data_IF_574800314591
#
_entry.id   IF_574800314591
#
_cell.length_a   1.000
_cell.length_b   1.000
_cell.length_c   1.000
_cell.angle_alpha   90.00
_cell.angle_beta   90.00
_cell.angle_gamma   90.00
#
_symmetry.space_group_name_H-M   'P 1'
#
loop_
_entity.id
_entity.type
_entity.pdbx_description
1 polymer ?
#
# COMPACT_ATOMS: atom_id res chain seq x y z
N UNK A 1 15.09 -27.08 29.38
CA UNK A 1 15.56 -26.79 28.26
C UNK A 1 16.06 -25.42 28.54
N UNK A 2 17.50 -25.59 28.30
CA UNK A 2 18.46 -23.85 28.34
C UNK A 2 18.12 -23.53 26.60
N UNK A 3 17.59 -22.20 27.26
CA UNK A 3 17.14 -21.14 25.76
C UNK A 3 18.48 -20.75 25.33
N UNK A 4 19.70 -21.17 24.56
CA UNK A 4 20.73 -20.67 24.23
C UNK A 4 20.03 -19.75 22.70
N UNK A 5 19.46 -19.08 22.79
CA UNK A 5 19.40 -17.94 21.53
C UNK A 5 20.92 -17.50 20.45
N UNK A 6 21.23 -18.79 20.14
CA UNK A 6 22.48 -18.62 19.05
C UNK A 6 22.11 -17.07 17.75
N UNK A 7 22.94 -16.59 17.36
CA UNK A 7 22.85 -15.11 16.65
C UNK A 7 23.90 -15.78 15.39
N UNK A 8 22.52 -15.14 13.96
CA UNK A 8 23.46 -15.52 12.72
C UNK A 8 23.86 -13.72 12.87
N UNK A 9 25.38 -13.30 12.56
CA UNK A 9 25.68 -11.91 12.00
C UNK A 9 24.95 -11.53 11.08
N UNK A 10 24.80 -9.64 11.33
CA UNK A 10 23.98 -9.38 10.14
C UNK A 10 23.05 -8.04 11.04
N UNK A 11 23.49 -7.24 10.72
CA UNK A 11 22.53 -5.98 11.22
C UNK A 11 21.49 -5.96 11.25
N UNK A 12 20.12 -6.36 11.82
CA UNK A 12 19.14 -6.06 12.08
C UNK A 12 18.88 -5.25 13.74
N UNK A 13 18.57 -4.25 13.47
CA UNK A 13 17.73 -3.64 14.83
C UNK A 13 16.36 -4.87 15.56
N UNK A 14 16.83 -5.61 16.33
CA UNK A 14 15.89 -6.07 17.05
C UNK A 14 15.08 -5.82 18.13
N UNK A 15 14.07 -5.95 18.97
CA UNK A 15 13.43 -5.73 19.99
C UNK A 15 14.41 -5.66 21.02
N UNK A 16 15.07 -6.47 21.53
CA UNK A 16 16.07 -6.93 22.01
C UNK A 16 16.61 -5.85 22.60
N UNK A 17 17.13 -5.13 21.48
CA UNK A 17 18.34 -3.69 21.26
C UNK A 17 17.35 -1.81 21.45
N UNK A 18 16.12 -2.35 21.00
CA UNK A 18 15.19 -1.47 21.35
C UNK A 18 15.26 -1.36 22.81
N UNK A 19 14.50 -2.61 23.67
CA UNK A 19 14.31 -2.53 24.76
C UNK A 19 15.62 -2.05 25.57
N UNK A 20 17.12 -2.43 25.16
CA UNK A 20 18.49 -1.50 25.90
C UNK A 20 18.28 -0.08 25.85
N UNK A 21 17.40 0.77 25.15
CA UNK A 21 17.85 2.21 24.72
C UNK A 21 16.24 2.58 25.64
N UNK A 22 15.30 2.31 25.77
CA UNK A 22 13.75 1.96 26.54
C UNK A 22 14.33 1.85 27.79
N UNK A 23 14.12 2.41 28.95
CA UNK A 23 13.39 2.23 30.50
C UNK A 23 11.89 2.29 30.04
N UNK A 24 10.91 0.67 29.95
CA UNK A 24 10.06 0.52 30.40
C UNK A 24 9.74 1.35 31.86
N UNK A 25 8.73 2.23 31.90
CA UNK A 25 7.65 2.69 32.97
C UNK A 25 6.63 1.41 32.86
N UNK A 26 6.50 1.14 34.25
CA UNK A 26 5.54 0.34 34.35
C UNK A 26 4.08 1.74 34.41
N UNK A 27 2.77 1.49 34.01
CA UNK A 27 2.16 2.28 34.17
C UNK A 27 1.02 1.83 35.36
N UNK A 28 1.69 0.77 35.66
CA UNK A 28 0.16 -0.08 36.93
C UNK A 28 1.60 -0.22 38.14
N UNK A 29 1.48 0.24 39.11
CA UNK A 29 2.47 0.25 40.48
C UNK A 29 2.36 -0.96 41.20
N UNK A 30 2.46 -2.24 40.63
CA UNK A 30 2.39 -3.61 41.04
C UNK A 30 4.17 -3.32 41.76
N UNK A 31 4.20 -3.39 43.45
CA UNK A 31 5.77 -3.49 43.59
C UNK A 31 6.01 -5.52 43.78
N UNK A 32 7.05 -5.47 42.77
CA UNK A 32 7.37 -6.80 42.48
C UNK A 32 8.79 -6.32 42.52
N UNK A 33 10.37 -6.95 43.25
CA UNK A 33 11.12 -6.08 43.49
C UNK A 33 11.90 -6.63 41.86
N UNK A 34 12.36 -5.12 41.01
CA UNK A 34 13.46 -5.14 39.69
C UNK A 34 14.44 -5.17 39.75
N UNK A 35 15.00 -6.19 39.20
CA UNK A 35 16.79 -6.04 39.17
C UNK A 35 17.62 -4.73 38.61
N UNK A 36 18.05 -4.24 39.47
CA UNK A 36 18.85 -3.01 38.79
C UNK A 36 20.06 -3.19 37.64
N UNK A 37 19.93 -2.87 36.58
CA UNK A 37 20.78 -2.58 35.54
C UNK A 37 21.73 -1.89 35.45
N UNK A 38 22.78 -2.68 35.35
CA UNK A 38 24.24 -1.83 35.11
C UNK A 38 25.08 -2.79 34.05
N UNK A 39 25.61 -2.30 32.92
CA UNK A 39 26.24 -3.11 32.56
C UNK A 39 27.37 -1.93 32.09
N UNK A 40 28.80 -2.15 32.44
CA UNK A 40 30.10 -1.57 31.78
C UNK A 40 30.36 -2.44 30.83
N UNK A 41 30.98 -1.60 29.99
CA UNK A 41 31.89 -2.14 28.65
C UNK A 41 33.04 -3.18 28.91
N UNK A 42 33.07 -3.56 28.07
CA UNK A 42 34.39 -4.91 27.62
C UNK A 42 34.63 -5.55 28.83
N UNK A 43 33.72 -7.17 28.61
CA UNK A 43 35.06 -8.21 28.78
C UNK A 43 34.27 -9.57 29.99
N UNK A 44 32.93 -9.30 30.09
CA UNK A 44 32.09 -10.39 31.33
C UNK A 44 30.77 -11.10 30.35
N UNK A 45 30.85 -12.45 30.57
CA UNK A 45 29.74 -13.39 30.52
C UNK A 45 28.67 -13.01 30.00
N UNK A 46 28.28 -13.85 28.83
CA UNK A 46 26.62 -13.60 27.97
C UNK A 46 25.55 -13.19 29.75
N UNK A 47 25.05 -12.35 28.93
CA UNK A 47 23.65 -12.12 30.14
C UNK A 47 22.56 -12.67 29.68
N UNK A 48 22.85 -13.58 30.88
CA UNK A 48 21.54 -14.64 31.01
C UNK A 48 20.57 -13.78 31.34
N UNK A 49 19.49 -13.96 30.83
CA UNK A 49 18.24 -13.64 31.47
C UNK A 49 17.66 -14.54 32.28
N UNK A 50 17.41 -14.64 33.65
CA UNK A 50 16.97 -15.34 34.15
C UNK A 50 15.59 -16.36 33.27
N UNK A 51 15.71 -17.52 33.45
CA UNK A 51 14.91 -18.91 32.73
C UNK A 51 13.33 -18.07 33.59
N UNK A 52 12.66 -17.69 32.88
CA UNK A 52 11.25 -18.05 33.16
C UNK A 52 11.03 -18.76 33.08
N UNK A 53 10.22 -19.63 34.28
CA UNK A 53 9.55 -20.82 34.20
C UNK A 53 8.53 -21.47 33.50
N UNK A 54 8.11 -22.48 32.93
CA UNK A 54 7.76 -22.16 31.45
C UNK A 54 6.50 -22.45 31.96
N UNK A 55 5.51 -22.16 33.44
CA UNK A 55 4.18 -22.30 33.94
C UNK A 55 3.91 -20.55 34.07
N UNK A 56 5.22 -19.39 33.74
CA UNK A 56 4.31 -18.22 34.03
C UNK A 56 5.09 -17.47 32.45
N UNK A 57 4.70 -18.30 31.25
CA UNK A 57 4.78 -17.93 30.01
C UNK A 57 3.25 -17.82 29.93
N UNK A 58 3.03 -16.38 28.85
CA UNK A 58 1.65 -16.09 28.66
C UNK A 58 1.18 -17.17 27.33
N UNK A 59 0.08 -17.76 27.92
CA UNK A 59 -0.35 -18.94 27.08
C UNK A 59 0.22 -18.60 25.16
N UNK A 60 0.00 -17.63 24.69
CA UNK A 60 0.38 -17.33 23.06
C UNK A 60 1.62 -17.72 23.25
N UNK A 61 2.91 -16.90 24.16
CA UNK A 61 4.24 -17.56 24.29
C UNK A 61 4.29 -19.27 23.78
N UNK A 62 3.71 -19.74 24.77
CA UNK A 62 3.48 -20.96 25.33
C UNK A 62 3.33 -21.88 24.02
N UNK A 63 2.36 -21.57 23.24
CA UNK A 63 1.68 -21.94 21.90
C UNK A 63 2.37 -22.00 20.28
N UNK A 64 3.84 -20.96 20.85
CA UNK A 64 4.15 -20.67 19.41
C UNK A 64 5.58 -20.96 20.17
N UNK A 65 6.09 -21.78 21.04
CA UNK A 65 6.82 -22.41 21.28
C UNK A 65 7.21 -23.66 21.04
N UNK A 66 5.78 -24.17 21.65
CA UNK A 66 5.50 -25.36 21.13
C UNK A 66 5.50 -25.74 19.75
N UNK A 67 4.66 -24.66 19.26
CA UNK A 67 4.61 -24.79 17.68
C UNK A 67 5.91 -24.90 16.61
N UNK A 68 7.02 -23.95 17.23
CA UNK A 68 8.57 -24.63 16.70
C UNK A 68 8.93 -26.10 16.66
N UNK A 69 8.64 -26.99 17.69
CA UNK A 69 9.18 -28.73 17.74
C UNK A 69 8.16 -29.47 16.84
N UNK A 70 6.78 -28.61 16.47
CA UNK A 70 5.64 -29.38 15.70
C UNK A 70 6.08 -29.92 14.65
N UNK A 71 6.31 -31.53 13.84
CA UNK A 71 6.33 -31.69 12.59
C UNK A 71 5.12 -31.99 11.72
N UNK A 72 4.39 -32.68 12.41
CA UNK A 72 2.71 -32.59 11.82
C UNK A 72 1.80 -31.51 11.71
N UNK A 73 1.71 -31.70 10.10
CA UNK A 73 0.69 -30.19 9.65
C UNK A 73 -0.82 -30.44 10.73
N UNK A 74 -1.25 -31.08 11.08
CA UNK A 74 -2.54 -31.69 11.39
C UNK A 74 -2.29 -31.07 13.17
N UNK A 75 -1.47 -31.79 13.79
CA UNK A 75 -0.79 -31.28 15.02
C UNK A 75 -0.85 -29.53 14.85
N UNK A 76 0.03 -29.09 14.01
CA UNK A 76 -0.21 -27.22 13.90
C UNK A 76 -1.28 -26.88 13.68
N UNK A 77 -2.30 -27.43 12.82
CA UNK A 77 -3.45 -26.64 12.41
C UNK A 77 -4.59 -26.15 13.75
N UNK A 78 -4.64 -27.71 14.41
CA UNK A 78 -4.89 -27.57 15.72
C UNK A 78 -4.48 -26.52 16.63
N UNK A 79 -2.98 -26.74 16.98
CA UNK A 79 -2.92 -25.95 18.04
C UNK A 79 -2.81 -24.29 17.31
N UNK A 80 -2.85 -23.88 15.96
CA UNK A 80 -2.47 -22.44 15.47
C UNK A 80 -4.63 -22.13 15.59
N UNK A 81 -5.66 -22.98 15.35
CA UNK A 81 -6.90 -22.46 15.44
C UNK A 81 -7.17 -22.53 17.09
N UNK A 82 -6.91 -23.24 18.02
CA UNK A 82 -6.71 -22.88 19.53
C UNK A 82 -6.26 -21.92 19.81
N UNK A 83 -5.05 -21.84 19.31
CA UNK A 83 -4.57 -20.06 19.92
C UNK A 83 -4.45 -18.93 18.73
N UNK A 84 -4.99 -19.16 18.28
CA UNK A 84 -5.19 -18.05 16.74
C UNK A 84 -3.98 -17.50 16.26
N UNK A 85 -3.28 -18.34 16.32
CA UNK A 85 -1.23 -18.39 15.98
C UNK A 85 -1.37 -17.61 14.19
N UNK A 86 -1.03 -16.28 14.60
CA UNK A 86 -0.69 -15.74 13.07
C UNK A 86 0.24 -16.30 11.72
N UNK A 87 0.27 -16.49 10.53
CA UNK A 87 0.68 -17.25 9.53
C UNK A 87 2.65 -16.23 9.85
N UNK A 88 2.97 -15.37 10.58
CA UNK A 88 4.19 -15.17 10.86
C UNK A 88 5.32 -16.14 11.69
N UNK A 89 4.03 -16.77 12.89
CA UNK A 89 4.21 -17.91 13.97
C UNK A 89 4.44 -19.44 13.08
N UNK A 90 4.59 -19.19 11.98
CA UNK A 90 4.35 -20.56 11.49
C UNK A 90 5.84 -21.02 10.86
N UNK A 91 6.37 -22.02 11.78
CA UNK A 91 7.68 -22.47 10.82
C UNK A 91 7.33 -22.47 8.81
N UNK A 92 8.58 -22.78 8.50
CA UNK A 92 8.97 -22.35 6.92
C UNK A 92 8.42 -23.95 6.33
N UNK A 93 9.07 -24.97 7.16
CA UNK A 93 8.55 -26.07 6.64
C UNK A 93 7.11 -26.65 6.72
N UNK A 94 6.15 -25.91 7.69
CA UNK A 94 4.70 -26.49 7.44
C UNK A 94 4.12 -25.27 6.79
N UNK A 95 4.57 -24.17 5.96
CA UNK A 95 3.83 -23.53 5.24
C UNK A 95 3.72 -24.44 4.02
N UNK A 96 3.92 -25.23 3.93
CA UNK A 96 3.69 -25.95 2.41
C UNK A 96 2.24 -27.13 2.66
N UNK A 97 1.68 -26.67 3.73
CA UNK A 97 0.79 -27.67 4.36
C UNK A 97 -0.76 -27.14 3.91
N UNK A 98 -1.77 -27.39 3.27
CA UNK A 98 -3.02 -26.89 3.39
C UNK A 98 -3.62 -26.76 4.78
N UNK A 99 -3.56 -27.87 5.57
CA UNK A 99 -4.28 -27.75 6.41
C UNK A 99 -4.15 -27.11 7.79
N UNK A 100 -2.72 -26.71 7.69
CA UNK A 100 -1.79 -25.32 8.45
C UNK A 100 -2.41 -24.08 7.86
N UNK A 101 -2.78 -23.69 6.73
CA UNK A 101 -3.51 -22.56 5.92
C UNK A 101 -4.46 -22.45 6.02
N UNK A 102 -5.47 -23.81 6.00
CA UNK A 102 -6.91 -24.13 6.03
C UNK A 102 -7.15 -23.36 7.95
N UNK A 103 -6.00 -23.75 8.87
CA UNK A 103 -6.41 -23.42 9.94
C UNK A 103 -6.17 -21.53 10.15
N UNK A 104 -5.75 -21.15 9.56
CA UNK A 104 -5.27 -19.85 9.45
C UNK A 104 -6.32 -19.11 8.99
N UNK A 105 -7.29 -19.36 7.91
CA UNK A 105 -8.19 -18.43 6.74
C UNK A 105 -9.01 -17.97 8.07
N UNK A 106 -9.56 -18.81 8.97
CA UNK A 106 -10.64 -17.93 9.88
C UNK A 106 -10.39 -17.09 10.77
N UNK A 107 -9.18 -16.43 10.90
CA UNK A 107 -9.00 -15.72 11.40
C UNK A 107 -7.77 -14.76 11.03
N UNK A 108 -7.65 -14.83 9.75
CA UNK A 108 -6.53 -14.22 9.38
C UNK A 108 -7.10 -12.39 9.00
N UNK A 109 -6.24 -11.71 9.38
CA UNK A 109 -6.55 -10.13 8.74
C UNK A 109 -6.45 -10.22 7.79
N UNK A 110 -7.81 -9.05 7.18
CA UNK A 110 -8.19 -8.94 5.85
C UNK A 110 -6.90 -8.54 5.04
N UNK A 111 -5.89 -7.20 5.45
CA UNK A 111 -4.71 -7.41 4.66
C UNK A 111 -3.87 -8.34 4.45
N UNK A 112 -3.32 -9.27 5.51
CA UNK A 112 -2.66 -10.74 5.85
C UNK A 112 -3.87 -11.83 3.94
N UNK A 113 -4.91 -11.72 4.48
CA UNK A 113 -5.81 -12.76 3.64
C UNK A 113 -5.30 -12.30 1.99
N UNK A 114 -5.34 -10.75 1.87
CA UNK A 114 -5.40 -10.17 0.26
C UNK A 114 -4.07 -10.84 -0.20
N UNK A 115 -2.76 -10.59 0.85
CA UNK A 115 -1.68 -10.72 0.36
C UNK A 115 -1.14 -12.33 0.21
N UNK A 116 -1.92 -12.88 0.88
CA UNK A 116 -1.63 -14.20 1.00
C UNK A 116 -2.26 -15.05 -0.31
N UNK A 117 -3.54 -14.25 -1.21
CA UNK A 117 -4.26 -15.15 -2.23
C UNK A 117 -3.43 -16.08 -2.73
N UNK A 118 -2.55 -16.01 -3.73
CA UNK A 118 -1.52 -16.49 -4.62
C UNK A 118 -1.19 -17.53 -3.40
N UNK A 119 -0.21 -17.50 -2.03
CA UNK A 119 0.08 -18.78 -1.63
C UNK A 119 -0.87 -19.59 -0.78
N UNK A 120 -2.22 -19.19 -0.67
CA UNK A 120 -3.29 -20.05 -0.09
C UNK A 120 -4.19 -20.80 -1.60
N UNK A 121 -4.19 -20.35 -2.84
CA UNK A 121 -4.21 -20.96 -3.93
C UNK A 121 -3.32 -21.75 -4.53
N UNK A 122 -1.93 -21.67 -4.57
CA UNK A 122 -0.93 -22.60 -4.67
C UNK A 122 -1.01 -23.93 -3.69
N UNK A 123 -1.28 -23.55 -2.63
CA UNK A 123 -1.11 -25.08 -1.43
C UNK A 123 -2.58 -25.38 -1.39
N UNK A 124 -3.58 -25.21 -2.74
CA UNK A 124 -4.81 -25.80 -2.67
C UNK A 124 -6.09 -25.39 -1.72
N UNK A 125 -5.84 -24.76 -0.75
CA UNK A 125 -6.89 -24.24 0.56
C UNK A 125 -7.71 -23.59 -0.68
N UNK A 126 -7.22 -22.59 -1.35
CA UNK A 126 -8.77 -21.66 -2.25
C UNK A 126 -8.61 -22.68 -3.49
N UNK A 127 -9.41 -22.95 -4.10
CA UNK A 127 -9.92 -24.10 -5.11
C UNK A 127 -11.42 -23.29 -5.06
N UNK A 128 -12.06 -23.81 -6.48
CA UNK A 128 -13.44 -23.38 -6.81
C UNK A 128 -14.23 -24.46 -5.91
N UNK A 129 -15.13 -23.39 -5.34
CA UNK A 129 -16.20 -24.54 -4.40
C UNK A 129 -16.13 -24.39 -3.19
N UNK A 130 -14.48 -24.53 -2.70
CA UNK A 130 -14.05 -24.52 -1.34
C UNK A 130 -14.69 -23.71 -0.29
N UNK A 131 -14.54 -24.20 1.22
CA UNK A 131 -15.39 -23.34 1.92
C UNK A 131 -14.15 -22.11 2.41
N UNK A 132 -12.70 -22.47 1.98
CA UNK A 132 -12.13 -21.12 2.21
C UNK A 132 -12.45 -20.14 1.03
N UNK A 133 -12.70 -20.26 -0.47
CA UNK A 133 -12.80 -19.49 -1.08
C UNK A 133 -13.99 -18.87 -0.88
N UNK A 134 -15.78 -19.49 -0.21
CA UNK A 134 -16.41 -18.87 0.26
C UNK A 134 -16.08 -17.80 1.16
N UNK A 135 -15.26 -18.09 2.07
CA UNK A 135 -14.74 -17.14 3.64
C UNK A 135 -14.39 -16.56 2.73
N UNK A 136 -13.46 -16.53 1.75
CA UNK A 136 -12.58 -15.14 1.14
C UNK A 136 -13.48 -14.51 0.41
N UNK A 137 -14.08 -14.58 0.08
CA UNK A 137 -15.24 -13.66 -1.09
C UNK A 137 -16.10 -13.17 0.45
N UNK A 138 -16.33 -13.73 1.28
CA UNK A 138 -17.36 -12.70 1.89
C UNK A 138 -16.90 -11.79 2.55
N UNK A 139 -15.19 -12.08 3.04
CA UNK A 139 -14.47 -11.01 3.72
C UNK A 139 -14.11 -9.54 2.37
N UNK A 140 -14.16 -9.81 1.09
CA UNK A 140 -13.27 -9.25 0.53
C UNK A 140 -15.13 -8.36 -0.09
N UNK A 141 -16.28 -8.66 -0.04
CA UNK A 141 -17.54 -7.99 -0.18
C UNK A 141 -18.40 -7.28 1.11
N UNK A 142 -17.61 -7.69 2.15
CA UNK A 142 -18.23 -6.57 3.13
C UNK A 142 -17.30 -5.19 3.16
N UNK A 143 -18.37 -4.35 3.10
CA UNK A 143 -17.74 -2.67 2.84
C UNK A 143 -17.02 -2.48 4.63
N UNK A 144 -17.92 -3.15 5.38
CA UNK A 144 -17.58 -2.64 6.83
C UNK A 144 -16.04 -3.07 7.15
N UNK A 145 -15.93 -4.18 7.09
CA UNK A 145 -14.48 -4.87 6.95
C UNK A 145 -13.06 -4.20 6.21
N UNK A 146 -13.64 -3.87 4.65
CA UNK A 146 -12.41 -2.85 4.04
C UNK A 146 -12.68 -1.49 4.54
N UNK A 147 -13.15 -0.98 5.42
CA UNK A 147 -13.50 0.23 5.76
C UNK A 147 -12.71 -0.12 7.10
N UNK A 148 -12.92 -1.25 7.90
CA UNK A 148 -12.09 -1.21 9.08
C UNK A 148 -10.43 -1.62 9.19
N UNK A 149 -10.51 -2.54 7.86
CA UNK A 149 -9.28 -2.46 7.73
C UNK A 149 -8.40 -1.75 6.74
N UNK A 150 -8.49 -0.28 6.56
CA UNK A 150 -8.20 0.96 6.31
C UNK A 150 -7.42 0.30 4.64
N UNK A 151 -8.15 -0.97 3.79
CA UNK A 151 -7.66 -0.89 2.40
C UNK A 151 -7.89 0.31 1.71
N UNK A 152 -6.73 1.11 0.80
CA UNK A 152 -6.97 1.93 -0.10
C UNK A 152 -7.05 0.94 -1.12
N UNK A 153 -7.71 1.67 -2.13
CA UNK A 153 -8.42 1.00 -3.92
C UNK A 153 -7.13 0.55 -4.41
N UNK A 154 -5.83 1.23 -3.91
CA UNK A 154 -4.64 0.80 -4.86
C UNK A 154 -4.34 -0.23 -4.65
N UNK A 155 -3.87 -1.04 -3.10
CA UNK A 155 -3.68 -2.32 -2.30
C UNK A 155 -4.47 -3.12 -2.85
N UNK A 156 -6.07 -2.75 -3.38
CA UNK A 156 -6.77 -4.17 -3.74
C UNK A 156 -6.66 -3.91 -5.42
N UNK A 157 -6.20 -2.68 -5.85
CA UNK A 157 -5.60 -3.16 -7.59
C UNK A 157 -4.28 -3.54 -7.53
N UNK A 158 -3.44 -3.51 -6.61
CA UNK A 158 -2.17 -4.59 -6.77
C UNK A 158 -2.60 -6.10 -6.42
N UNK A 159 -3.26 -6.69 -5.41
CA UNK A 159 -3.91 -7.81 -5.20
C UNK A 159 -4.52 -8.26 -6.40
N UNK A 160 -5.36 -7.49 -6.91
CA UNK A 160 -6.22 -7.98 -7.82
C UNK A 160 -5.02 -8.35 -9.28
N UNK A 161 -4.11 -7.64 -9.66
CA UNK A 161 -3.42 -7.54 -10.49
C UNK A 161 -2.16 -8.82 -10.44
N UNK A 162 -1.83 -9.07 -8.87
CA UNK A 162 -0.73 -10.07 -8.60
C UNK A 162 -1.67 -11.34 -8.99
N UNK A 163 -2.76 -11.61 -8.14
CA UNK A 163 -3.71 -12.51 -7.73
C UNK A 163 -3.96 -13.08 -9.64
N UNK A 164 -4.07 -12.54 -10.34
CA UNK A 164 -4.52 -12.70 -11.80
C UNK A 164 -3.76 -13.14 -12.76
N UNK A 165 -2.15 -12.87 -12.17
CA UNK A 165 -1.29 -13.13 -13.30
C UNK A 165 -0.71 -14.71 -13.05
N UNK A 166 -1.28 -15.36 -12.11
CA UNK A 166 -0.89 -16.54 -11.72
C UNK A 166 0.77 -17.49 -11.30
N UNK A 167 0.94 -16.28 -11.08
CA UNK A 167 2.30 -16.64 -10.11
C UNK A 167 3.32 -14.92 -9.33
N UNK A 168 3.93 -15.68 -8.83
CA UNK A 168 4.61 -15.03 -7.61
C UNK A 168 6.26 -13.78 -8.48
N UNK A 169 6.28 -12.63 -8.12
CA UNK A 169 7.57 -12.06 -9.03
C UNK A 169 8.79 -12.56 -8.02
N UNK A 170 8.97 -12.97 -7.11
CA UNK A 170 9.84 -13.17 -6.26
C UNK A 170 9.74 -15.07 -6.07
N UNK A 171 10.67 -15.71 -6.54
CA UNK A 171 10.89 -17.37 -6.34
C UNK A 171 10.04 -17.94 -8.24
N UNK A 172 10.10 -19.07 -7.05
CA UNK A 172 8.89 -20.29 -8.14
C UNK A 172 7.70 -20.08 -7.88
N UNK A 173 6.93 -19.21 -7.10
CA UNK A 173 5.38 -19.95 -6.69
C UNK A 173 4.64 -19.09 -7.83
N UNK A 174 3.71 -19.85 -7.84
CA UNK A 174 2.76 -20.50 -9.04
C UNK A 174 1.52 -21.12 -8.89
N UNK A 175 -0.01 -20.61 -9.41
CA UNK A 175 -0.92 -21.32 -8.97
C UNK A 175 -2.02 -20.59 -10.17
N UNK A 176 -3.24 -21.68 -10.25
CA UNK A 176 -4.16 -21.06 -11.19
C UNK A 176 -5.12 -19.85 -10.22
N UNK A 177 -4.71 -18.72 -10.94
CA UNK A 177 -6.82 -17.87 -10.22
C UNK A 177 -7.73 -18.28 -10.14
N UNK A 178 -8.50 -17.92 -9.01
CA UNK A 178 -10.21 -18.24 -9.38
C UNK A 178 -10.72 -16.85 -9.43
N UNK A 179 -11.40 -17.48 -10.83
CA UNK A 179 -12.26 -16.47 -11.19
C UNK A 179 -12.92 -15.21 -10.30
N UNK A 180 -14.00 -16.42 -9.70
CA UNK A 180 -14.83 -15.52 -8.24
C UNK A 180 -13.74 -14.82 -7.24
N UNK A 181 -12.93 -15.03 -7.09
CA UNK A 181 -11.86 -14.33 -6.44
C UNK A 181 -11.54 -13.32 -6.89
N UNK A 182 -11.16 -13.42 -8.53
CA UNK A 182 -10.31 -12.04 -9.43
C UNK A 182 -11.95 -11.15 -9.26
N UNK A 183 -13.45 -11.25 -9.65
CA UNK A 183 -14.36 -10.55 -9.65
C UNK A 183 -14.51 -9.54 -8.42
N UNK A 184 -14.34 -10.41 -7.10
CA UNK A 184 -14.51 -10.10 -5.65
C UNK A 184 -13.35 -9.01 -5.38
N UNK A 185 -12.30 -9.00 -5.99
CA UNK A 185 -11.06 -8.23 -5.93
C UNK A 185 -11.28 -7.12 -6.60
N UNK A 186 -11.87 -7.44 -7.95
CA UNK A 186 -12.32 -5.72 -8.78
C UNK A 186 -13.44 -5.08 -7.68
N UNK A 187 -14.57 -6.18 -7.58
CA UNK A 187 -15.58 -5.22 -6.58
C UNK A 187 -14.83 -4.84 -5.71
N UNK A 188 -14.02 -5.19 -4.47
CA UNK A 188 -13.47 -4.14 -3.47
C UNK A 188 -12.83 -3.15 -3.88
N UNK A 189 -12.11 -2.98 -5.24
CA UNK A 189 -11.36 -1.97 -5.32
C UNK A 189 -12.63 -0.56 -5.50
N UNK A 190 -13.43 -0.66 -6.03
CA UNK A 190 -14.23 0.15 -5.99
C UNK A 190 -14.92 0.36 -4.66
N UNK A 191 -15.10 -0.60 -4.40
CA UNK A 191 -16.15 -0.46 -3.02
C UNK A 191 -15.04 0.29 -1.81
N UNK A 192 -13.26 0.19 -1.97
CA UNK A 192 -12.51 0.92 -1.09
C UNK A 192 -12.90 2.24 -1.67
N UNK A 193 -13.34 2.60 -2.60
CA UNK A 193 -13.41 4.23 -3.19
C UNK A 193 -14.25 5.22 -2.16
N UNK A 194 -14.86 4.59 -1.38
CA UNK A 194 -16.02 4.89 -0.50
C UNK A 194 -15.10 4.82 1.12
N UNK A 195 -13.92 4.80 1.19
CA UNK A 195 -12.93 4.69 2.54
C UNK A 195 -12.25 5.57 2.60
N UNK A 196 -12.15 6.29 1.38
CA UNK A 196 -11.14 7.49 0.85
C UNK A 196 -12.17 9.02 1.80
N UNK A 197 -11.17 9.57 2.56
CA UNK A 197 -11.88 10.87 3.58
C UNK A 197 -11.66 11.83 2.28
N UNK A 198 -12.53 12.86 1.70
CA UNK A 198 -12.52 14.20 1.18
C UNK A 198 -11.89 15.16 1.62
N UNK A 199 -11.08 15.64 0.71
CA UNK A 199 -10.09 16.95 1.15
C UNK A 199 -11.36 18.43 1.10
N UNK A 200 -12.63 18.10 0.17
CA UNK A 200 -13.68 19.37 -0.17
C UNK A 200 -12.83 20.47 -0.64
N UNK A 201 -11.74 20.26 -1.30
CA UNK A 201 -11.02 21.31 -2.49
C UNK A 201 -11.46 21.28 -3.86
N UNK A 202 -10.88 22.41 -4.40
CA UNK A 202 -11.14 22.16 -6.35
C UNK A 202 -10.03 21.59 -6.22
N UNK A 203 -9.95 20.37 -7.36
CA UNK A 203 -8.72 19.67 -7.56
C UNK A 203 -8.79 19.70 -8.84
N UNK A 204 -7.70 20.27 -9.70
CA UNK A 204 -7.52 19.80 -10.42
C UNK A 204 -6.83 18.23 -11.42
N UNK A 205 -7.11 17.59 -11.68
CA UNK A 205 -6.39 16.46 -11.93
C UNK A 205 -5.75 16.06 -13.71
N UNK A 206 -4.37 15.86 -13.69
CA UNK A 206 -3.84 16.41 -15.05
C UNK A 206 -2.87 15.04 -15.28
N UNK A 207 -3.68 14.52 -16.58
CA UNK A 207 -2.88 13.05 -16.32
C UNK A 207 -2.14 12.84 -17.63
N UNK A 208 -0.90 12.84 -17.26
CA UNK A 208 0.21 12.54 -18.66
C UNK A 208 -0.57 11.46 -19.61
N UNK A 209 -0.61 11.41 -20.98
CA UNK A 209 -1.10 10.63 -21.77
C UNK A 209 0.61 10.10 -23.10
N UNK A 210 1.57 10.58 -22.49
CA UNK A 210 2.48 10.39 -23.42
C UNK A 210 2.87 9.08 -23.20
N UNK A 211 3.17 8.42 -24.61
CA UNK A 211 3.87 6.85 -24.56
C UNK A 211 3.91 6.63 -23.51
N UNK A 212 5.42 7.00 -23.06
CA UNK A 212 6.06 6.10 -21.54
C UNK A 212 5.23 5.95 -20.39
N UNK A 213 4.15 6.80 -20.13
CA UNK A 213 3.18 6.14 -19.22
C UNK A 213 2.05 5.16 -19.51
N UNK A 214 2.51 4.45 -20.69
CA UNK A 214 2.23 2.45 -20.91
C UNK A 214 3.10 2.06 -20.83
N UNK A 215 4.61 2.14 -20.48
CA UNK A 215 5.31 1.07 -20.60
C UNK A 215 5.77 1.11 -18.87
N UNK A 216 6.51 -0.27 -18.15
CA UNK A 216 6.92 -0.53 -16.91
C UNK A 216 6.32 -0.64 -15.83
N UNK A 217 6.53 -0.83 -14.73
CA UNK A 217 5.82 -0.94 -13.58
C UNK A 217 6.03 -0.04 -12.75
N UNK A 218 5.10 0.56 -11.50
CA UNK A 218 5.14 1.80 -10.71
C UNK A 218 5.00 0.74 -9.26
N UNK A 219 6.02 1.72 -8.93
CA UNK A 219 6.77 1.06 -7.30
C UNK A 219 6.93 -0.54 -7.49
N UNK A 220 7.15 -0.74 -8.45
CA UNK A 220 7.53 -2.66 -7.96
C UNK A 220 6.41 -3.50 -8.44
N UNK A 221 5.13 -2.66 -8.61
CA UNK A 221 3.45 -3.48 -8.60
C UNK A 221 2.98 -3.54 -10.20
N UNK A 222 3.62 -5.35 -10.03
CA UNK A 222 3.45 -6.14 -11.28
C UNK A 222 2.33 -5.89 -11.86
N UNK A 223 2.12 -5.95 -13.26
CA UNK A 223 1.00 -5.23 -14.00
C UNK A 223 0.54 -4.23 -13.96
N UNK A 224 0.84 -3.01 -13.38
CA UNK A 224 0.43 -2.01 -13.38
C UNK A 224 1.36 -1.11 -13.71
N UNK A 225 1.02 -0.21 -14.96
CA UNK A 225 1.44 0.68 -15.84
C UNK A 225 1.25 1.67 -15.39
N UNK A 226 2.33 3.02 -15.44
CA UNK A 226 2.09 4.33 -14.97
C UNK A 226 0.40 5.04 -15.08
N UNK A 227 -0.19 4.76 -16.47
CA UNK A 227 -1.06 5.02 -17.45
C UNK A 227 -2.43 4.41 -16.13
N UNK A 228 -2.22 2.92 -15.98
CA UNK A 228 -2.81 2.49 -15.29
C UNK A 228 -3.35 3.24 -13.51
N UNK A 229 -1.92 2.90 -12.75
CA UNK A 229 -1.56 3.95 -11.98
C UNK A 229 -2.60 5.14 -11.47
N UNK A 230 -2.36 6.15 -12.65
CA UNK A 230 -2.89 7.52 -12.91
C UNK A 230 -4.37 7.47 -12.65
N UNK A 231 -4.87 6.39 -14.00
CA UNK A 231 -6.01 6.18 -13.99
C UNK A 231 -7.01 5.85 -12.67
N UNK A 232 -6.51 4.90 -11.89
CA UNK A 232 -6.74 4.34 -10.56
C UNK A 232 -7.25 5.39 -9.76
N UNK A 233 -6.09 6.78 -9.58
CA UNK A 233 -5.88 7.54 -8.46
C UNK A 233 -6.90 9.04 -8.91
N UNK A 234 -7.09 9.06 -10.09
CA UNK A 234 -8.00 9.66 -11.06
C UNK A 234 -9.32 9.57 -10.34
N UNK A 235 -9.93 8.13 -10.71
CA UNK A 235 -10.84 7.83 -10.14
C UNK A 235 -11.23 7.96 -8.61
N UNK A 236 -10.36 7.66 -7.74
CA UNK A 236 -10.62 7.94 -6.74
C UNK A 236 -10.76 9.04 -6.29
N UNK A 237 -10.31 10.07 -6.50
CA UNK A 237 -10.25 11.68 -6.59
C UNK A 237 -11.39 12.00 -7.08
N UNK A 238 -12.11 11.47 -8.15
CA UNK A 238 -13.26 11.88 -8.95
C UNK A 238 -14.66 11.04 -8.36
N UNK A 239 -14.16 10.35 -7.31
CA UNK A 239 -15.08 9.60 -6.59
C UNK A 239 -15.31 10.37 -5.19
N UNK A 240 -14.23 10.73 -4.32
CA UNK A 240 -14.03 11.39 -3.20
C UNK A 240 -14.35 12.89 -3.51
N UNK A 241 -13.61 13.74 -4.19
CA UNK A 241 -14.05 15.12 -4.01
C UNK A 241 -15.45 15.51 -5.13
N UNK A 242 -16.11 16.32 -4.96
CA UNK A 242 -16.81 17.23 -5.43
C UNK A 242 -16.60 17.87 -6.95
N UNK A 243 -15.83 18.70 -6.22
CA UNK A 243 -15.13 19.74 -7.62
C UNK A 243 -14.14 19.13 -8.01
N UNK A 244 -13.97 18.58 -9.31
CA UNK A 244 -12.65 17.65 -10.03
C UNK A 244 -12.72 18.30 -11.41
N UNK A 245 -11.84 18.83 -11.81
CA UNK A 245 -11.69 18.97 -13.14
C UNK A 245 -10.70 17.72 -13.55
N UNK A 246 -10.64 17.18 -15.01
CA UNK A 246 -9.98 16.46 -15.31
C UNK A 246 -9.28 16.96 -16.67
N UNK A 247 -7.87 16.70 -16.50
CA UNK A 247 -7.22 16.98 -17.97
C UNK A 247 -6.49 15.65 -18.34
N UNK A 248 -6.29 15.28 -19.55
CA UNK A 248 -5.39 14.65 -20.12
C UNK A 248 -4.10 15.80 -21.09
N UNK A 249 -2.93 15.56 -20.63
CA UNK A 249 -1.65 16.52 -20.98
C UNK A 249 -0.73 15.58 -21.21
N UNK A 250 0.14 16.29 -23.10
CA UNK A 250 0.81 15.61 -23.41
C UNK A 250 1.76 17.08 -24.21
N UNK A 251 1.82 16.82 -25.85
CA UNK A 251 2.20 18.85 -26.41
C UNK A 251 1.03 19.73 -26.04
N UNK A 252 -0.24 19.00 -26.18
CA UNK A 252 -1.30 20.05 -25.95
C UNK A 252 -2.38 19.30 -24.95
N UNK A 253 -2.90 20.01 -24.46
CA UNK A 253 -3.67 19.97 -22.89
C UNK A 253 -5.12 19.57 -23.72
N UNK A 254 -5.71 18.87 -23.01
CA UNK A 254 -7.05 18.32 -23.78
C UNK A 254 -8.23 18.24 -22.26
N UNK A 255 -9.51 18.09 -22.45
CA UNK A 255 -10.20 17.90 -21.39
C UNK A 255 -10.10 16.43 -21.21
N UNK A 256 -9.87 15.66 -20.42
CA UNK A 256 -9.91 13.90 -19.91
C UNK A 256 -11.79 13.47 -20.09
N UNK A 257 -12.47 14.13 -19.62
CA UNK A 257 -13.72 13.50 -19.51
C UNK A 257 -13.80 11.82 -19.03
N UNK A 258 -13.37 11.82 -17.73
CA UNK A 258 -13.70 10.92 -17.55
C UNK A 258 -14.57 10.80 -16.07
N UNK A 259 -14.78 9.62 -15.89
CA UNK A 259 -15.95 9.45 -14.32
C UNK A 259 -15.19 8.41 -13.36
N UNK A 260 -15.47 8.65 -12.31
CA UNK A 260 -15.27 7.58 -10.48
C UNK A 260 -16.15 6.86 -11.22
N UNK A 261 -17.21 6.88 -11.82
CA UNK A 261 -18.32 5.55 -12.15
C UNK A 261 -18.08 4.68 -13.40
N UNK A 262 -16.97 4.75 -14.36
CA UNK A 262 -16.74 4.47 -15.03
C UNK A 262 -15.98 2.78 -14.85
N UNK A 263 -15.46 1.68 -15.32
CA UNK A 263 -14.58 1.14 -15.39
C UNK A 263 -13.19 1.31 -15.47
N UNK A 264 -12.33 0.41 -14.72
CA UNK A 264 -10.95 1.24 -14.95
C UNK A 264 -10.66 1.21 -16.10
N UNK A 265 -10.52 -0.12 -16.61
CA UNK A 265 -10.00 -0.43 -17.88
C UNK A 265 -10.56 0.53 -19.47
N UNK A 266 -11.92 0.80 -19.33
CA UNK A 266 -12.45 2.16 -20.21
C UNK A 266 -11.93 3.23 -20.11
N UNK A 267 -10.89 3.92 -19.10
CA UNK A 267 -10.79 5.23 -18.49
C UNK A 267 -9.44 4.92 -19.46
N UNK A 268 -8.50 3.49 -18.92
CA UNK A 268 -7.11 3.72 -19.51
C UNK A 268 -7.53 3.67 -21.08
N UNK A 269 -8.45 2.75 -21.68
CA UNK A 269 -8.36 2.62 -23.54
C UNK A 269 -8.90 4.34 -23.19
N UNK A 270 -9.71 4.74 -23.16
CA UNK A 270 -10.25 6.50 -23.26
C UNK A 270 -9.04 7.39 -23.06
N UNK A 271 -8.06 7.42 -22.03
CA UNK A 271 -6.69 7.92 -22.16
C UNK A 271 -5.47 7.79 -23.31
N UNK A 272 -5.79 6.55 -23.51
CA UNK A 272 -5.22 6.19 -24.68
C UNK A 272 -5.22 6.15 -26.18
N UNK A 273 -6.10 6.65 -26.15
CA UNK A 273 -6.66 7.50 -27.53
C UNK A 273 -6.57 8.89 -27.78
N UNK A 274 -6.15 9.66 -27.17
CA UNK A 274 -6.06 11.38 -27.11
C UNK A 274 -4.61 11.36 -27.52
N UNK A 275 -4.21 11.94 -28.74
CA UNK A 275 -2.92 12.00 -29.15
C UNK A 275 -2.23 12.27 -28.09
N UNK A 276 -0.62 11.52 -28.02
CA UNK A 276 0.25 11.24 -27.60
C UNK A 276 1.19 12.53 -28.30
N UNK A 277 2.38 13.18 -27.63
CA UNK A 277 3.13 14.12 -27.38
C UNK A 277 4.38 14.47 -26.59
N UNK A 278 5.37 14.96 -26.27
CA UNK A 278 6.15 15.47 -25.22
C UNK A 278 5.30 15.81 -24.29
N UNK A 279 5.70 16.22 -22.77
CA UNK A 279 5.01 15.85 -21.58
C UNK A 279 5.38 17.41 -21.04
N UNK A 280 4.27 18.27 -21.10
CA UNK A 280 4.88 19.92 -20.22
C UNK A 280 4.07 19.64 -19.19
N UNK A 281 4.39 19.46 -17.99
CA UNK A 281 3.67 19.91 -16.69
C UNK A 281 3.22 20.99 -16.05
N UNK A 282 3.52 22.09 -17.16
CA UNK A 282 3.36 24.04 -16.84
C UNK A 282 1.68 23.68 -17.68
N UNK A 283 1.15 22.84 -18.35
CA UNK A 283 0.21 23.50 -18.93
C UNK A 283 -0.88 22.92 -18.23
N UNK A 284 -0.93 22.89 -17.10
CA UNK A 284 -2.07 22.64 -16.14
C UNK A 284 -2.67 24.11 -15.49
N UNK A 285 -1.50 24.15 -14.82
CA UNK A 285 -1.56 25.66 -14.22
C UNK A 285 -2.00 26.67 -15.86
N UNK A 286 -1.32 26.80 -16.61
CA UNK A 286 -1.47 27.85 -17.69
C UNK A 286 -3.21 27.33 -18.07
N UNK A 287 -3.83 26.55 -18.42
CA UNK A 287 -5.14 26.06 -19.12
C UNK A 287 -5.61 26.87 -17.55
N UNK A 288 -5.78 26.56 -16.86
CA UNK A 288 -6.84 27.22 -15.40
C UNK A 288 -6.53 28.83 -15.72
N UNK A 289 -5.39 28.98 -15.71
CA UNK A 289 -5.10 30.46 -15.59
C UNK A 289 -5.72 31.36 -16.98
N UNK A 290 -5.67 30.69 -18.07
CA UNK A 290 -6.08 30.98 -19.16
C UNK A 290 -7.86 31.29 -19.12
N UNK A 291 -8.61 29.84 -18.21
CA UNK A 291 -9.65 30.00 -18.61
C UNK A 291 -10.13 30.66 -17.15
N UNK A 292 -9.60 30.51 -16.26
CA UNK A 292 -9.68 31.64 -15.08
C UNK A 292 -10.51 30.80 -14.12
N UNK A 293 -10.35 29.14 -13.89
CA UNK A 293 -10.81 28.33 -13.22
C UNK A 293 -10.43 28.42 -12.14
N UNK A 294 -10.97 28.10 -11.08
CA UNK A 294 -10.72 28.45 -9.58
C UNK A 294 -10.49 27.03 -8.88
N UNK A 295 -9.04 26.76 -9.03
CA UNK A 295 -8.56 25.44 -8.18
C UNK A 295 -7.46 25.74 -7.04
N UNK A 296 -8.31 24.90 -6.24
CA UNK A 296 -7.26 24.93 -4.97
C UNK A 296 -6.01 23.80 -5.05
N UNK A 297 -6.42 22.85 -5.82
CA UNK A 297 -4.81 21.62 -5.31
C UNK A 297 -5.03 21.33 -6.97
N UNK A 298 -3.74 21.10 -7.95
CA UNK A 298 -3.44 20.89 -8.83
C UNK A 298 -2.78 19.61 -8.66
N UNK A 299 -3.07 18.34 -9.21
CA UNK A 299 -2.79 16.85 -8.69
C UNK A 299 -2.67 16.34 -10.21
N UNK A 300 -0.79 16.53 -10.64
CA UNK A 300 -0.01 15.96 -12.06
C UNK A 300 0.53 14.52 -12.06
N UNK A 301 -0.28 14.07 -12.83
CA UNK A 301 0.30 12.06 -12.74
C UNK A 301 1.21 12.05 -13.69
N UNK A 302 2.64 12.04 -13.93
CA UNK A 302 3.45 11.73 -14.62
C UNK A 302 4.69 10.45 -14.84
N UNK A 303 5.33 9.85 -15.55
CA UNK A 303 6.12 8.69 -15.04
C UNK A 303 7.55 9.30 -14.56
N UNK A 304 8.03 10.11 -15.32
CA UNK A 304 9.25 10.32 -15.12
C UNK A 304 9.81 11.86 -16.53
N UNK A 305 8.75 11.88 -17.29
CA UNK A 305 9.64 13.31 -18.03
C UNK A 305 9.41 14.47 -17.64
N UNK A 306 9.95 15.36 -16.93
CA UNK A 306 9.55 16.81 -16.35
C UNK A 306 9.95 17.59 -17.51
N UNK A 307 9.44 17.51 -18.73
CA UNK A 307 9.74 18.27 -19.96
C UNK A 307 9.61 20.13 -19.86
N UNK A 308 10.00 20.76 -19.21
CA UNK A 308 9.68 22.14 -19.22
C UNK A 308 9.58 22.58 -20.91
N UNK A 309 8.03 23.05 -21.28
CA UNK A 309 7.87 23.88 -22.60
C UNK A 309 9.05 25.09 -22.35
N UNK A 310 8.21 26.36 -22.43
CA UNK A 310 8.75 27.30 -22.55
C UNK A 310 8.72 28.38 -21.18
N UNK A 311 8.36 27.53 -20.14
CA UNK A 311 8.24 28.36 -18.36
C UNK A 311 7.99 26.70 -17.54
N UNK A 312 8.58 26.99 -16.41
CA UNK A 312 8.93 25.82 -15.30
C UNK A 312 7.40 25.95 -14.73
N UNK A 313 7.05 24.98 -14.16
CA UNK A 313 5.23 24.40 -13.43
C UNK A 313 5.91 25.19 -12.46
N UNK A 314 6.63 25.58 -11.23
CA UNK A 314 6.45 26.26 -10.68
C UNK A 314 6.80 28.09 -10.65
N UNK A 315 6.75 28.37 -11.86
CA UNK A 315 6.47 29.98 -12.38
C UNK A 315 5.20 30.04 -12.74
N UNK A 316 4.37 28.43 -13.77
CA UNK A 316 3.34 28.43 -14.04
C UNK A 316 2.21 28.56 -12.84
N UNK A 317 2.22 28.05 -11.43
CA UNK A 317 1.74 27.72 -10.22
C UNK A 317 1.51 29.66 -9.57
N UNK A 318 3.00 30.21 -9.58
CA UNK A 318 3.19 31.29 -9.37
C UNK A 318 1.80 32.88 -10.00
N UNK A 319 2.53 31.91 -11.18
CA UNK A 319 1.38 33.16 -11.77
C UNK A 319 0.07 32.94 -11.67
N UNK A 320 -0.69 31.84 -11.29
CA UNK A 320 -1.82 31.29 -11.36
C UNK A 320 -2.30 32.07 -10.05
N UNK A 321 -1.59 31.57 -8.84
CA UNK A 321 -1.81 32.01 -7.30
C UNK A 321 -1.70 34.33 -7.61
N UNK A 322 -0.73 34.77 -8.42
CA UNK A 322 -0.90 36.02 -8.53
C UNK A 322 -2.13 36.81 -9.04
N UNK A 323 -2.75 36.05 -10.44
CA UNK A 323 -3.44 36.31 -11.19
C UNK A 323 -4.85 35.72 -10.46
N UNK A 324 -4.96 35.11 -9.79
CA UNK A 324 -6.55 34.65 -9.11
C UNK A 324 -6.78 34.58 -7.70
N UNK A 325 -5.29 35.47 -6.92
CA UNK A 325 -5.49 35.48 -5.54
C UNK A 325 -6.05 34.18 -4.66
N UNK A 326 -5.81 33.04 -5.22
CA UNK A 326 -5.85 31.26 -4.93
C UNK A 326 -4.74 30.99 -4.77
N UNK A 327 -4.24 30.48 -2.88
CA UNK A 327 -3.28 29.61 -2.78
C UNK A 327 -3.14 28.68 -3.03
N UNK A 328 -3.27 27.76 -4.40
CA UNK A 328 -3.24 27.09 -4.94
C UNK A 328 -1.92 25.82 -4.82
N UNK A 329 -2.26 25.09 -4.46
CA UNK A 329 -1.44 23.79 -4.10
C UNK A 329 -0.93 23.30 -5.26
N UNK A 330 0.28 22.94 -5.35
CA UNK A 330 0.62 21.61 -6.75
C UNK A 330 1.09 20.41 -5.76
N UNK A 331 0.87 19.64 -6.51
CA UNK A 331 1.10 18.02 -6.21
C UNK A 331 1.48 17.21 -7.59
N UNK A 332 3.02 16.63 -7.45
CA UNK A 332 3.48 16.23 -8.82
C UNK A 332 3.71 14.76 -8.11
N UNK A 333 2.98 13.90 -9.02
CA UNK A 333 3.24 12.44 -8.78
C UNK A 333 4.42 11.71 -10.03
N UNK A 334 5.38 11.80 -9.79
CA UNK A 334 6.11 10.56 -10.28
C UNK A 334 6.02 9.24 -10.62
N UNK A 335 5.21 8.62 -11.53
CA UNK A 335 4.76 7.35 -11.47
C UNK A 335 5.81 6.21 -11.43
N UNK A 336 6.81 6.62 -11.68
CA UNK A 336 8.45 5.87 -11.67
C UNK A 336 9.52 6.67 -10.71
N UNK A 337 10.14 5.87 -9.88
CA UNK A 337 11.20 6.17 -9.16
C UNK A 337 12.38 6.49 -10.02
N UNK A 338 12.32 7.38 -10.27
CA UNK A 338 13.61 8.38 -10.73
C UNK A 338 13.72 9.57 -9.93
N UNK A 339 15.23 9.86 -9.97
CA UNK A 339 15.67 11.21 -9.26
C UNK A 339 14.71 12.35 -10.02
N UNK A 340 13.51 12.79 -9.78
CA UNK A 340 13.36 14.07 -10.77
C UNK A 340 12.96 15.06 -9.58
N UNK A 341 12.74 16.59 -10.19
CA UNK A 341 12.47 18.07 -9.09
C UNK A 341 11.49 18.43 -10.16
N UNK A 342 9.84 18.87 -9.52
CA UNK A 342 9.36 19.53 -10.17
C UNK A 342 8.79 20.48 -8.99
N UNK A 343 8.46 20.23 -8.11
CA UNK A 343 8.59 20.93 -6.72
C UNK A 343 9.86 21.93 -6.75
N UNK A 344 9.53 23.16 -6.33
CA UNK A 344 10.70 24.22 -5.97
C UNK A 344 10.60 23.27 -4.36
N UNK A 345 11.65 23.33 -3.92
CA UNK A 345 11.91 22.57 -2.52
C UNK A 345 12.16 24.07 -1.23
N UNK A 346 12.11 25.30 -1.88
CA UNK A 346 11.97 26.47 -1.30
C UNK A 346 10.08 27.14 -1.05
N UNK A 347 8.92 26.11 -2.01
CA UNK A 347 7.43 26.50 -2.08
C UNK A 347 6.82 25.67 -1.03
N UNK A 348 6.75 25.50 0.21
CA UNK A 348 5.39 24.99 1.11
C UNK A 348 4.38 24.33 0.01
N UNK A 349 4.06 25.04 -0.66
CA UNK A 349 2.64 24.26 -1.56
C UNK A 349 3.03 24.10 -2.48
N UNK A 350 4.19 23.46 -2.85
CA UNK A 350 4.51 22.65 -3.60
C UNK A 350 4.98 21.22 -2.82
N UNK A 351 4.75 19.82 -3.77
CA UNK A 351 5.02 18.63 -3.33
C UNK A 351 5.23 17.68 -4.73
N UNK A 352 6.37 16.98 -4.09
CA UNK A 352 7.06 16.05 -5.17
C UNK A 352 6.62 14.63 -4.23
N UNK A 353 5.73 13.72 -5.18
CA UNK A 353 5.55 12.39 -4.54
C UNK A 353 6.73 11.52 -5.52
N UNK A 354 7.44 10.95 -4.97
CA UNK A 354 8.13 10.43 -5.97
C UNK A 354 8.07 8.72 -5.67
N UNK A 355 7.60 8.09 -6.95
CA UNK A 355 7.63 6.55 -6.75
C UNK A 355 6.18 6.21 -6.63
N UNK A 356 5.16 5.63 -6.06
CA UNK A 356 3.90 5.09 -6.48
C UNK A 356 3.66 4.10 -5.23
N UNK A 357 3.39 3.91 -3.89
CA UNK A 357 2.79 3.34 -2.89
C UNK A 357 1.98 3.62 -2.12
N UNK A 358 1.10 2.93 -1.09
CA UNK A 358 -0.71 2.92 -1.09
C UNK A 358 -0.45 4.12 -0.01
N UNK A 359 0.69 4.44 0.37
CA UNK A 359 0.61 5.81 1.63
C UNK A 359 0.38 7.03 0.86
N UNK A 360 1.13 7.26 -0.27
CA UNK A 360 1.09 8.17 -1.30
C UNK A 360 -0.68 9.19 -1.06
N UNK A 361 -1.59 8.65 -1.19
CA UNK A 361 -2.97 9.13 -1.12
C UNK A 361 -3.04 9.47 -0.05
N UNK A 362 -2.64 9.27 1.08
CA UNK A 362 -3.27 9.92 2.30
C UNK A 362 -2.35 11.49 2.41
N UNK A 363 -1.19 11.27 1.78
CA UNK A 363 -0.24 12.35 2.14
C UNK A 363 -0.46 13.33 1.45
N UNK A 364 -0.90 13.21 -0.18
CA UNK A 364 -1.68 14.03 -0.80
C UNK A 364 -2.59 14.76 -0.70
N UNK A 365 -3.91 13.77 0.39
CA UNK A 365 -5.01 14.82 0.91
C UNK A 365 -4.38 15.54 2.07
N UNK A 366 -3.98 14.96 3.00
CA UNK A 366 -2.87 15.84 4.35
C UNK A 366 -2.86 17.12 3.92
N UNK A 367 -1.51 17.07 2.51
CA UNK A 367 -0.85 18.22 1.85
C UNK A 367 -1.99 19.27 1.45
N UNK A 368 -3.19 18.58 0.62
CA UNK A 368 -4.14 19.43 0.22
C UNK A 368 -4.95 19.94 1.13
N UNK A 369 -5.19 19.48 2.44
CA UNK A 369 -5.58 20.41 3.63
C UNK A 369 -5.33 21.67 3.89
N UNK A 370 -3.34 21.13 4.51
CA UNK A 370 -2.64 22.09 4.95
C UNK A 370 -2.73 21.57 6.44
#
# INVERSE_FOLDING_TARGET
LQLQLQQPRGVRRRHVEAARRVRPQDPHGDRRPRPRAVIARSGREPVSYGSVARDQLPVLIEAFEALKAIKDPRIAAKLIGEHRLTHEMVPGELKQSPEVWAALVPHMPLTALVRSLGKLSQVGVIAPFSSATKHVLAQLGSIDKLRKARLHPLAMLTALRVYAQGHGERGKLSWVPVDKIVDALDQAFYACFENVEPTGKRTLLALDVSGSMGCGTIGGLPGVTPAVGSAAMAMVTLKAEAEVQTLAFSTTIREARISGKQRLDDVVKHLARIPMGGTDCAQPMLWALEKRVPIDVFQVYTDNETWYGQIHPHEALRRYREKLGIPAKLVVVGMTATKFSIADPDDAGMLDVVGFDSAAPAIMADFARG
#
